data_IF_885623433697
#
_entry.id   IF_885623433697
#
_cell.length_a   1.000
_cell.length_b   1.000
_cell.length_c   1.000
_cell.angle_alpha   90.00
_cell.angle_beta   90.00
_cell.angle_gamma   90.00
#
_symmetry.space_group_name_H-M   'P 1'
#
loop_
_entity.id
_entity.type
_entity.pdbx_description
1 polymer ?
#
# COMPACT_ATOMS: atom_id res chain seq x y z
N UNK A 1 -1.83 -16.68 -4.99
CA UNK A 1 -0.81 -16.34 -5.47
C UNK A 1 -0.28 -16.50 -4.00
N UNK A 2 1.06 -16.74 -3.95
CA UNK A 2 1.72 -17.41 -2.38
C UNK A 2 2.44 -15.76 -2.09
N UNK A 3 2.37 -15.65 -1.22
CA UNK A 3 3.37 -14.76 -0.52
C UNK A 3 5.41 -15.66 -0.86
N UNK A 4 6.14 -14.35 -1.43
CA UNK A 4 7.36 -14.90 -1.33
C UNK A 4 8.65 -15.34 0.11
N UNK A 5 8.17 -14.04 0.93
CA UNK A 5 8.60 -13.79 2.58
C UNK A 5 7.36 -13.82 3.36
N UNK A 6 8.33 -14.79 4.99
CA UNK A 6 7.18 -15.18 5.55
C UNK A 6 7.69 -14.61 6.83
N UNK A 7 6.81 -13.89 7.87
CA UNK A 7 7.15 -13.36 9.19
C UNK A 7 6.23 -13.83 9.88
N UNK A 8 6.21 -14.04 11.35
CA UNK A 8 5.30 -14.81 12.10
C UNK A 8 4.02 -13.37 12.48
N UNK A 9 2.87 -13.04 12.57
CA UNK A 9 1.91 -12.15 12.75
C UNK A 9 2.15 -11.83 14.21
N UNK A 10 1.61 -13.32 15.06
CA UNK A 10 1.18 -12.70 16.53
C UNK A 10 2.68 -12.37 16.96
N UNK A 11 2.92 -10.69 16.86
CA UNK A 11 4.06 -9.44 17.57
C UNK A 11 3.41 -8.95 18.56
N UNK A 12 4.19 -8.39 19.62
CA UNK A 12 3.83 -7.08 20.38
C UNK A 12 4.08 -6.10 19.30
N UNK A 13 3.39 -4.86 19.73
CA UNK A 13 3.95 -3.81 19.02
C UNK A 13 5.40 -3.10 19.01
N UNK A 14 5.79 -3.51 19.68
CA UNK A 14 7.72 -3.29 19.85
C UNK A 14 8.34 -4.21 18.80
N UNK A 15 8.06 -5.32 18.63
CA UNK A 15 8.11 -6.28 17.95
C UNK A 15 7.79 -6.04 16.90
N UNK A 16 6.91 -5.45 16.44
CA UNK A 16 6.42 -5.75 14.84
C UNK A 16 7.18 -3.99 14.41
N UNK A 17 7.23 -3.03 15.38
CA UNK A 17 8.27 -2.15 15.07
C UNK A 17 9.82 -1.90 14.79
N UNK A 18 10.37 -2.60 15.36
CA UNK A 18 11.86 -3.59 15.04
C UNK A 18 11.78 -4.71 13.73
N UNK A 19 10.92 -5.38 13.65
CA UNK A 19 10.63 -5.91 12.16
C UNK A 19 10.66 -4.58 10.80
N UNK A 20 8.96 -3.87 11.24
CA UNK A 20 9.67 -2.38 10.30
C UNK A 20 11.00 -2.25 9.72
N UNK A 21 11.70 -1.64 10.62
CA UNK A 21 13.10 -1.23 10.76
C UNK A 21 14.08 -2.17 9.90
N UNK A 22 13.63 -3.40 10.13
CA UNK A 22 14.34 -4.93 9.64
C UNK A 22 13.83 -4.79 7.83
N UNK A 23 12.64 -4.75 7.59
CA UNK A 23 12.11 -5.09 6.46
C UNK A 23 12.72 -3.82 5.78
N UNK A 24 12.53 -2.58 5.96
CA UNK A 24 12.48 -1.21 4.89
C UNK A 24 13.83 -1.43 3.91
N UNK A 25 15.14 -2.21 4.85
CA UNK A 25 16.49 -2.19 4.25
C UNK A 25 16.37 -3.02 2.81
N UNK A 26 15.23 -3.77 2.99
CA UNK A 26 14.99 -4.96 1.63
C UNK A 26 14.05 -3.92 0.56
N UNK A 27 13.50 -3.13 0.53
CA UNK A 27 12.31 -2.20 -0.07
C UNK A 27 13.96 -1.63 -1.44
N UNK A 28 13.14 -2.04 -2.49
CA UNK A 28 13.48 -1.10 -3.84
C UNK A 28 12.78 -0.23 -4.57
N UNK A 29 13.08 0.99 -4.16
CA UNK A 29 12.64 2.35 -4.68
C UNK A 29 12.50 2.60 -6.22
N UNK A 30 13.32 1.86 -6.82
CA UNK A 30 13.48 2.04 -8.74
C UNK A 30 12.33 1.17 -9.27
N UNK A 31 12.16 1.27 -10.43
CA UNK A 31 11.61 0.60 -10.94
C UNK A 31 12.45 -1.04 -11.20
N UNK A 32 11.47 -1.66 -11.20
CA UNK A 32 11.45 -3.39 -11.65
C UNK A 32 10.47 -3.51 -11.59
N UNK A 33 9.23 -3.32 -12.67
CA UNK A 33 8.22 -3.80 -13.22
C UNK A 33 8.79 -3.81 -14.64
N UNK A 34 7.64 -4.65 -15.25
CA UNK A 34 7.20 -4.94 -16.73
C UNK A 34 6.41 -4.41 -17.14
N UNK A 35 5.97 -4.68 -18.33
CA UNK A 35 4.63 -4.30 -18.86
C UNK A 35 3.11 -4.53 -17.98
N UNK A 36 2.47 -3.79 -17.58
CA UNK A 36 1.38 -3.19 -16.69
C UNK A 36 -0.07 -3.73 -17.11
N UNK A 37 -0.53 -5.01 -17.53
CA UNK A 37 -1.53 -5.69 -18.05
C UNK A 37 -2.37 -5.75 -17.02
N UNK A 38 -2.25 -6.05 -16.01
CA UNK A 38 -3.34 -6.10 -14.39
C UNK A 38 -2.97 -5.11 -13.33
N UNK A 39 -3.31 -4.57 -13.13
CA UNK A 39 -3.62 -3.96 -11.88
C UNK A 39 -4.71 -4.28 -10.93
N UNK A 40 -4.04 -4.41 -9.25
CA UNK A 40 -5.09 -4.86 -8.86
C UNK A 40 -5.05 -3.16 -7.26
N UNK A 41 -5.97 -3.21 -7.22
CA UNK A 41 -6.86 -2.25 -6.11
C UNK A 41 -7.03 -3.18 -4.22
N UNK A 42 -6.28 -2.70 -3.72
CA UNK A 42 -6.66 -3.63 -2.03
C UNK A 42 -6.91 -2.50 -1.40
N UNK A 43 -8.05 -3.16 -0.39
CA UNK A 43 -8.66 -2.32 0.79
C UNK A 43 -9.45 -2.66 1.92
N UNK A 44 -9.36 -2.70 2.43
CA UNK A 44 -9.68 -3.34 3.86
C UNK A 44 -10.69 -2.33 4.84
N UNK A 45 -11.42 -3.35 5.14
CA UNK A 45 -13.10 -3.11 6.43
C UNK A 45 -12.94 -3.66 7.63
N UNK A 46 -13.59 -3.45 8.65
CA UNK A 46 -13.55 -3.95 9.53
C UNK A 46 -15.36 -4.24 9.57
N UNK A 47 -15.32 -5.61 10.09
CA UNK A 47 -17.02 -6.01 10.30
C UNK A 47 -17.43 -5.94 11.56
N UNK A 48 -18.25 -6.68 12.37
CA UNK A 48 -18.45 -6.49 13.72
C UNK A 48 -18.05 -6.16 14.63
N UNK A 49 -17.82 -4.65 14.56
CA UNK A 49 -17.48 -3.44 15.69
C UNK A 49 -16.12 -3.74 15.94
N UNK A 50 -15.27 -3.85 14.57
CA UNK A 50 -13.86 -4.25 14.47
C UNK A 50 -13.38 -5.47 15.14
N UNK A 51 -14.13 -6.66 15.16
CA UNK A 51 -13.57 -8.32 15.48
C UNK A 51 -13.49 -8.77 14.39
N UNK A 52 -13.52 -8.16 13.37
CA UNK A 52 -13.46 -9.41 11.90
C UNK A 52 -12.70 -7.92 10.75
N UNK A 53 -11.59 -8.40 10.38
CA UNK A 53 -10.75 -8.04 9.28
C UNK A 53 -11.23 -8.20 8.31
N UNK A 54 -11.97 -7.23 7.31
CA UNK A 54 -12.77 -7.93 5.52
C UNK A 54 -11.57 -7.01 4.81
N UNK A 55 -10.88 -8.12 4.07
CA UNK A 55 -9.97 -7.70 2.98
C UNK A 55 -10.37 -7.74 1.73
N UNK A 56 -10.81 -6.85 0.74
CA UNK A 56 -11.43 -6.80 -0.74
C UNK A 56 -9.75 -6.36 -1.55
N UNK A 57 -9.60 -7.56 -2.62
CA UNK A 57 -8.70 -7.10 -3.88
C UNK A 57 -9.64 -7.07 -5.49
N UNK A 58 -9.07 -6.18 -6.03
CA UNK A 58 -9.87 -6.44 -6.91
C UNK A 58 -9.01 -5.97 -8.45
N UNK A 59 -9.01 -6.92 -9.36
CA UNK A 59 -7.96 -7.26 -10.71
C UNK A 59 -8.48 -6.64 -11.19
N UNK A 60 -7.71 -5.07 -11.78
CA UNK A 60 -8.53 -5.06 -13.55
C UNK A 60 -7.69 -4.93 -14.52
N UNK A 61 -7.73 -5.12 -15.40
CA UNK A 61 -7.03 -5.13 -16.96
C UNK A 61 -6.94 -3.53 -16.99
N UNK A 62 -5.06 -3.35 -17.39
CA UNK A 62 -4.73 -1.99 -17.67
C UNK A 62 -4.24 -1.95 -19.21
N UNK A 63 -4.53 -0.79 -20.03
CA UNK A 63 -4.78 0.44 -18.95
C UNK A 63 -6.69 0.92 -19.11
N UNK A 64 -7.35 -0.41 -20.25
CA UNK A 64 -8.99 -0.42 -20.40
C UNK A 64 -9.76 -0.52 -19.00
N UNK A 65 -9.51 -0.80 -17.60
CA UNK A 65 -9.94 -0.61 -16.28
C UNK A 65 -10.77 -1.67 -16.12
N UNK A 66 -11.12 -2.73 -17.02
CA UNK A 66 -12.08 -3.79 -17.34
C UNK A 66 -11.94 -4.37 -15.85
N UNK A 67 -12.70 -4.38 -15.10
CA UNK A 67 -12.55 -5.76 -14.04
C UNK A 67 -12.48 -7.25 -14.17
N UNK A 68 -11.37 -7.64 -13.91
CA UNK A 68 -11.44 -9.16 -14.33
C UNK A 68 -11.53 -10.12 -13.43
N UNK A 69 -11.40 -10.18 -11.85
CA UNK A 69 -11.41 -10.80 -10.62
C UNK A 69 -11.28 -9.83 -9.82
N UNK A 70 -12.48 -10.12 -8.64
CA UNK A 70 -12.37 -9.86 -7.65
C UNK A 70 -11.98 -10.77 -6.17
N UNK A 71 -11.42 -11.02 -4.94
CA UNK A 71 -11.41 -12.05 -4.32
C UNK A 71 -11.91 -11.01 -3.03
N UNK A 72 -12.14 -11.92 -1.39
CA UNK A 72 -12.23 -11.47 -0.32
C UNK A 72 -11.90 -12.16 0.67
N UNK A 73 -11.42 -11.90 1.49
CA UNK A 73 -10.96 -12.71 3.18
C UNK A 73 -11.80 -12.17 4.04
N UNK A 74 -11.87 -12.83 4.98
CA UNK A 74 -12.51 -12.07 6.17
C UNK A 74 -11.58 -12.67 7.43
N UNK A 75 -10.73 -12.55 8.68
CA UNK A 75 -10.35 -13.26 9.63
C UNK A 75 -10.32 -12.40 10.89
N UNK A 76 -10.56 -12.92 11.62
CA UNK A 76 -10.72 -12.83 13.48
C UNK A 76 -9.56 -11.42 13.56
N UNK A 77 -9.64 -10.14 13.93
CA UNK A 77 -8.89 -9.07 14.09
C UNK A 77 -8.02 -9.44 15.32
N UNK A 78 -6.79 -9.92 15.28
CA UNK A 78 -5.94 -10.20 15.75
C UNK A 78 -4.70 -9.01 16.52
N UNK A 79 -4.73 -7.89 16.33
CA UNK A 79 -3.79 -6.66 16.13
C UNK A 79 -4.59 -5.45 16.47
N UNK A 80 -4.29 -4.87 17.48
CA UNK A 80 -5.11 -3.65 17.90
C UNK A 80 -4.35 -2.36 16.61
N UNK A 81 -5.49 -1.47 16.87
CA UNK A 81 -5.72 -0.06 15.97
C UNK A 81 -4.22 0.67 16.86
N UNK A 82 -3.33 0.52 16.03
CA UNK A 82 -1.81 1.31 16.46
C UNK A 82 -1.32 2.29 15.04
N UNK A 83 -1.24 3.78 15.33
CA UNK A 83 -0.93 4.27 14.27
C UNK A 83 0.98 3.89 13.77
N UNK A 84 0.41 3.50 12.34
CA UNK A 84 1.94 3.02 11.66
C UNK A 84 2.34 1.63 11.88
N UNK A 85 1.10 0.74 12.76
CA UNK A 85 1.35 -0.73 12.67
C UNK A 85 -0.18 -1.38 11.84
N UNK A 86 -0.42 -0.58 10.92
CA UNK A 86 -1.85 -0.67 10.11
C UNK A 86 -1.60 -2.24 9.93
N UNK A 87 -0.90 -2.61 8.97
CA UNK A 87 -0.01 -3.75 7.68
C UNK A 87 -0.49 -5.06 9.50
N UNK A 88 0.24 -4.99 10.51
CA UNK A 88 -0.07 -6.17 11.09
C UNK A 88 -1.58 -6.12 11.33
N UNK A 89 -2.23 -5.55 11.15
CA UNK A 89 -3.87 -6.06 11.81
C UNK A 89 -4.76 -6.43 10.48
N UNK A 90 -3.83 -5.55 9.53
CA UNK A 90 -5.19 -5.66 7.96
C UNK A 90 -3.86 -7.25 6.79
N UNK A 91 -3.14 -6.94 7.02
CA UNK A 91 -2.47 -7.76 6.10
C UNK A 91 -2.54 -9.23 6.03
N UNK A 92 -2.83 -9.87 7.08
CA UNK A 92 -3.21 -11.66 7.17
C UNK A 92 -4.49 -11.71 6.42
N UNK A 93 -5.86 -10.95 6.21
CA UNK A 93 -6.41 -11.16 6.01
C UNK A 93 -6.19 -10.66 3.76
N UNK A 94 -5.25 -9.68 3.59
CA UNK A 94 -5.36 -8.98 2.39
C UNK A 94 -4.53 -10.42 1.69
N UNK A 95 -3.41 -11.01 2.56
CA UNK A 95 -2.67 -12.01 2.45
C UNK A 95 -3.55 -13.30 1.72
N UNK A 96 -4.52 -13.50 2.68
CA UNK A 96 -5.53 -14.60 2.24
C UNK A 96 -6.73 -14.43 0.91
N UNK A 97 -6.90 -13.54 0.87
CA UNK A 97 -7.41 -12.39 -0.48
C UNK A 97 -6.94 -12.86 -1.60
N UNK A 98 -5.34 -12.67 -1.56
CA UNK A 98 -4.18 -12.64 -3.30
C UNK A 98 -4.47 -14.32 -3.14
N UNK A 99 -4.68 -15.30 -2.35
CA UNK A 99 -3.95 -16.10 -2.29
C UNK A 99 -5.27 -16.73 -2.90
N UNK A 100 -6.41 -16.23 -3.12
CA UNK A 100 -7.41 -17.04 -3.66
C UNK A 100 -7.39 -16.46 -5.19
N UNK A 101 -6.60 -15.34 -5.55
CA UNK A 101 -6.68 -14.77 -7.38
C UNK A 101 -6.01 -15.96 -7.66
N UNK A 102 -6.59 -16.05 -9.29
CA UNK A 102 -6.24 -16.94 -10.15
C UNK A 102 -5.52 -15.82 -11.07
N UNK A 103 -5.97 -14.27 -11.39
CA UNK A 103 -5.13 -13.52 -12.16
C UNK A 103 -4.41 -12.89 -11.08
N UNK A 104 -2.98 -13.22 -11.15
CA UNK A 104 -1.90 -12.89 -10.56
C UNK A 104 -1.96 -10.82 -11.21
N UNK A 105 -1.63 -10.11 -10.17
CA UNK A 105 -1.77 -8.60 -10.72
C UNK A 105 -0.19 -8.36 -11.02
N UNK A 106 0.44 -7.17 -11.92
CA UNK A 106 1.55 -6.76 -12.24
C UNK A 106 2.13 -5.86 -11.12
N UNK A 107 0.92 -4.84 -10.62
CA UNK A 107 1.15 -4.04 -9.69
C UNK A 107 0.07 -4.07 -8.70
N UNK A 108 0.54 -3.47 -7.67
CA UNK A 108 -0.86 -3.59 -6.22
C UNK A 108 -0.77 -1.90 -5.90
N UNK A 109 -2.13 -1.66 -5.98
CA UNK A 109 -2.47 -0.44 -5.54
C UNK A 109 -3.32 -0.47 -3.65
N UNK A 110 -2.75 -0.01 -3.19
CA UNK A 110 -3.27 -0.35 -1.79
C UNK A 110 -3.86 1.31 -1.02
N UNK A 111 -5.27 0.79 -0.78
CA UNK A 111 -5.72 2.15 0.69
C UNK A 111 -4.41 2.18 1.41
N UNK A 112 -3.74 3.20 1.31
CA UNK A 112 -2.47 3.45 2.31
C UNK A 112 -1.86 4.13 2.26
N UNK A 113 -0.48 3.54 2.81
CA UNK A 113 0.98 4.93 2.68
C UNK A 113 1.47 3.58 2.18
N UNK A 114 2.61 3.84 1.66
CA UNK A 114 4.01 2.59 1.59
C UNK A 114 5.12 3.48 2.07
N UNK A 115 6.20 4.49 1.43
CA UNK A 115 7.60 4.73 2.53
C UNK A 115 6.87 6.26 2.62
N UNK A 116 5.75 6.63 2.49
CA UNK A 116 5.31 8.16 3.38
C UNK A 116 4.66 7.45 4.84
N UNK A 117 6.09 6.91 5.68
CA UNK A 117 5.67 6.49 6.92
C UNK A 117 6.73 6.87 7.82
N UNK A 118 6.35 6.60 8.89
CA UNK A 118 7.57 7.32 10.40
C UNK A 118 8.38 6.13 10.39
N UNK A 119 8.71 4.86 9.29
CA UNK A 119 9.77 3.98 9.54
C UNK A 119 9.66 3.53 8.02
N UNK A 120 9.41 4.23 7.20
CA UNK A 120 9.89 3.74 5.54
C UNK A 120 9.03 2.66 4.90
N UNK A 121 7.60 1.83 6.00
CA UNK A 121 7.34 0.36 5.80
C UNK A 121 5.90 0.80 6.26
N UNK A 122 4.83 1.19 5.23
CA UNK A 122 3.66 1.38 5.80
C UNK A 122 3.07 -0.20 4.55
N UNK A 123 2.24 -0.26 4.62
CA UNK A 123 1.23 -0.96 4.56
C UNK A 123 1.38 -1.43 2.63
N UNK A 124 1.67 -0.77 1.93
CA UNK A 124 1.66 -0.96 0.73
C UNK A 124 3.21 -1.45 0.18
N UNK A 125 4.11 -1.14 1.13
CA UNK A 125 5.99 -1.23 0.87
C UNK A 125 5.83 -2.75 1.90
N UNK A 126 5.01 -3.07 2.83
CA UNK A 126 5.26 -4.40 3.37
C UNK A 126 4.55 -5.34 2.66
N UNK A 127 3.36 -5.07 2.26
CA UNK A 127 2.44 -6.03 0.89
C UNK A 127 3.55 -6.36 0.02
N UNK A 128 3.96 -4.98 -0.75
CA UNK A 128 4.96 -5.66 -1.78
C UNK A 128 6.12 -6.44 -1.92
N UNK A 129 6.44 -5.82 -0.67
CA UNK A 129 7.37 -6.92 0.01
C UNK A 129 7.50 -8.07 0.43
N UNK A 130 6.52 -8.58 0.70
CA UNK A 130 5.81 -10.16 1.06
C UNK A 130 5.12 -11.40 0.22
N UNK A 131 4.78 -10.13 -1.35
CA UNK A 131 4.50 -11.19 -2.55
C UNK A 131 5.28 -10.76 -3.51
N UNK A 132 6.45 -9.85 -3.46
CA UNK A 132 7.70 -9.95 -4.41
C UNK A 132 6.41 -9.20 -5.23
N UNK A 133 5.70 -8.05 -5.43
CA UNK A 133 5.42 -7.59 -6.69
C UNK A 133 5.18 -6.20 -6.27
N UNK A 134 5.34 -5.10 -7.40
CA UNK A 134 5.26 -3.81 -7.63
C UNK A 134 4.01 -3.28 -6.99
N UNK A 135 4.59 -2.62 -5.91
CA UNK A 135 3.10 -1.74 -5.11
C UNK A 135 3.57 -0.01 -4.73
N UNK A 136 2.17 0.20 -4.82
CA UNK A 136 1.81 1.81 -4.58
C UNK A 136 1.20 1.93 -3.47
N UNK A 137 1.33 3.05 -2.49
CA UNK A 137 0.66 3.42 -1.45
C UNK A 137 -0.27 4.71 -2.06
N UNK A 138 -1.66 4.46 -1.95
CA UNK A 138 -2.51 5.66 -2.33
C UNK A 138 -3.73 5.93 -1.29
N UNK A 139 -3.26 6.92 -0.51
CA UNK A 139 -3.87 7.42 1.16
C UNK A 139 -4.59 8.40 0.79
N UNK A 140 -5.80 8.38 1.66
CA UNK A 140 -6.91 9.39 1.62
C UNK A 140 -6.30 10.72 2.59
N UNK A 141 -5.44 10.55 3.36
CA UNK A 141 -5.13 11.28 4.55
C UNK A 141 -3.35 11.27 4.92
N UNK A 142 -3.20 12.30 5.27
CA UNK A 142 -1.36 12.35 5.49
C UNK A 142 -1.07 11.89 6.94
N UNK A 143 -0.32 9.94 6.60
CA UNK A 143 0.26 10.20 8.00
C UNK A 143 1.83 10.78 8.58
N UNK A 144 2.67 10.90 7.61
CA UNK A 144 3.78 11.32 8.20
C UNK A 144 4.17 12.72 6.59
N UNK A 145 5.63 13.12 7.32
CA UNK A 145 5.92 14.25 6.14
C UNK A 145 5.58 15.42 6.16
N UNK A 146 5.50 16.43 5.29
CA UNK A 146 5.19 18.17 4.95
C UNK A 146 4.87 18.06 3.39
N UNK A 147 4.34 19.10 3.10
CA UNK A 147 4.35 19.42 1.64
C UNK A 147 3.95 20.54 1.79
N UNK A 148 3.98 21.32 0.98
CA UNK A 148 3.07 22.69 0.38
C UNK A 148 1.68 22.40 -0.27
N UNK A 149 1.06 23.35 -0.71
CA UNK A 149 -0.14 23.34 -1.59
C UNK A 149 0.45 22.91 -2.98
N UNK A 150 -0.52 21.55 -3.57
CA UNK A 150 0.14 20.97 -4.68
C UNK A 150 -0.79 21.77 -5.88
N UNK A 151 -0.38 21.60 -6.96
CA UNK A 151 -1.26 22.27 -7.89
C UNK A 151 -2.44 22.33 -8.21
N UNK A 152 -3.66 23.29 -8.30
CA UNK A 152 -5.12 22.73 -8.27
C UNK A 152 -5.63 21.71 -9.17
N UNK A 153 -5.33 22.19 -10.72
CA UNK A 153 -4.90 21.19 -12.36
C UNK A 153 -5.03 19.92 -11.79
N UNK A 154 -5.95 18.75 -12.54
CA UNK A 154 -5.66 17.45 -12.26
C UNK A 154 -4.68 17.21 -12.53
N UNK A 155 -4.17 16.24 -11.74
CA UNK A 155 -2.11 15.79 -12.05
C UNK A 155 -1.42 16.49 -11.31
N UNK A 156 -1.45 18.02 -10.97
CA UNK A 156 -0.71 18.74 -9.97
C UNK A 156 -0.07 17.85 -9.27
N UNK A 157 1.07 17.85 -8.41
CA UNK A 157 1.63 17.50 -7.11
C UNK A 157 2.38 18.54 -6.71
N UNK A 158 3.02 18.20 -5.47
CA UNK A 158 4.35 18.65 -4.72
C UNK A 158 4.62 17.48 -3.98
N UNK A 159 5.98 17.78 -3.77
CA UNK A 159 6.40 16.26 -2.88
C UNK A 159 6.19 16.82 -1.50
N UNK A 160 6.08 15.16 -0.99
CA UNK A 160 6.29 15.16 0.45
C UNK A 160 7.28 14.37 1.31
N UNK A 161 7.54 15.55 2.25
CA UNK A 161 9.07 15.58 2.67
C UNK A 161 9.00 14.84 4.28
N UNK A 162 9.88 14.44 4.49
CA UNK A 162 10.33 14.21 5.85
C UNK A 162 11.67 13.69 6.12
N UNK A 163 12.43 14.05 6.88
CA UNK A 163 13.74 13.46 7.68
C UNK A 163 14.69 13.98 6.40
N UNK A 164 14.14 14.91 5.62
CA UNK A 164 15.37 15.02 4.87
C UNK A 164 15.55 15.21 2.97
N UNK A 165 14.32 13.88 2.99
CA UNK A 165 14.11 13.05 2.16
C UNK A 165 12.33 13.60 1.51
N UNK A 166 12.24 13.13 0.13
CA UNK A 166 11.37 12.53 -0.33
C UNK A 166 10.86 11.41 -0.24
N UNK A 167 9.48 11.43 0.54
CA UNK A 167 8.91 10.16 1.08
C UNK A 167 7.58 9.81 -0.16
N UNK A 168 7.22 10.59 -1.18
CA UNK A 168 6.25 10.56 -1.53
C UNK A 168 5.48 11.92 -2.26
N UNK A 169 3.97 11.83 -2.20
CA UNK A 169 3.88 13.00 -3.29
C UNK A 169 2.33 13.52 -2.80
N UNK A 170 1.76 14.73 -2.50
CA UNK A 170 0.59 14.97 -2.49
C UNK A 170 0.05 15.18 -4.19
N UNK A 171 -0.55 14.77 -4.25
CA UNK A 171 -1.22 14.44 -5.77
C UNK A 171 -2.74 15.19 -5.61
N UNK A 172 -3.19 15.87 -6.94
CA UNK A 172 -4.34 16.73 -6.83
C UNK A 172 -4.64 15.37 -7.96
N UNK A 173 -5.74 14.85 -7.67
CA UNK A 173 -6.77 13.66 -8.35
C UNK A 173 -8.05 14.16 -9.35
N UNK A 174 -8.33 15.35 -8.34
CA UNK A 174 -9.50 15.93 -9.02
C UNK A 174 -9.32 17.57 -8.45
N UNK A 175 -9.62 18.61 -8.99
CA UNK A 175 -9.56 19.93 -9.22
C UNK A 175 -10.60 19.90 -8.40
N UNK A 176 -10.12 21.04 -6.75
CA UNK A 176 -10.89 21.03 -5.55
C UNK A 176 -11.51 19.94 -4.74
N UNK A 177 -11.01 18.93 -4.96
CA UNK A 177 -10.77 17.85 -3.62
C UNK A 177 -9.74 17.87 -2.71
N UNK A 178 -9.83 17.34 -1.76
CA UNK A 178 -8.31 17.15 -1.08
C UNK A 178 -7.83 16.11 -2.07
N UNK A 179 -5.81 16.42 -2.00
CA UNK A 179 -5.07 15.78 -2.65
C UNK A 179 -5.26 14.27 -1.99
N UNK A 180 -4.56 13.15 -3.09
CA UNK A 180 -4.37 11.81 -2.42
C UNK A 180 -2.38 11.98 -2.17
N UNK A 181 -2.09 10.99 -1.33
CA UNK A 181 -0.53 10.77 -0.94
C UNK A 181 -0.13 9.74 -1.41
N UNK A 182 0.27 9.56 -2.59
CA UNK A 182 1.49 8.63 -3.20
C UNK A 182 2.49 8.88 -2.84
N UNK A 183 3.10 7.30 -2.63
CA UNK A 183 4.01 6.92 -2.21
C UNK A 183 4.45 5.54 -2.82
N UNK A 184 5.71 5.20 -3.33
CA UNK A 184 6.45 4.16 -3.79
C UNK A 184 6.61 3.05 -2.43
N UNK A 185 5.78 2.00 -2.21
CA UNK A 185 5.52 0.75 -1.74
C UNK A 185 7.05 0.03 -1.49
N UNK A 186 7.18 -0.94 -3.63
CA UNK A 186 8.38 -1.65 -3.18
C UNK A 186 8.10 -1.96 -5.48
N UNK A 187 9.53 -2.16 -5.75
CA UNK A 187 10.04 -1.94 -6.67
C UNK A 187 9.21 -0.54 -8.04
N UNK A 188 9.01 0.20 -7.42
CA UNK A 188 8.52 1.32 -8.33
C UNK A 188 9.07 2.33 -7.92
N UNK A 189 9.61 3.52 -8.29
CA UNK A 189 9.93 5.05 -8.32
C UNK A 189 8.69 5.84 -8.04
N UNK A 190 9.18 6.80 -7.28
CA UNK A 190 8.04 7.88 -6.84
C UNK A 190 7.75 8.39 -8.51
N UNK A 191 8.31 8.38 -9.31
CA UNK A 191 8.01 9.34 -10.51
C UNK A 191 7.24 8.43 -11.63
N UNK A 192 7.40 7.04 -11.38
CA UNK A 192 6.57 5.86 -12.22
C UNK A 192 5.13 6.16 -11.50
N UNK A 193 5.19 5.77 -9.72
CA UNK A 193 3.94 5.69 -9.22
C UNK A 193 3.10 7.03 -9.39
N UNK A 194 3.56 8.04 -10.13
CA UNK A 194 2.63 9.50 -10.62
C UNK A 194 2.00 9.69 -11.69
N UNK A 195 2.54 8.71 -12.86
CA UNK A 195 2.23 8.26 -13.96
C UNK A 195 1.14 8.25 -14.28
#
# INVERSE_FOLDING_TARGET
MKAQMRHRWNLNPAEAIALQRELRDRLILTDQLGAVQRVAGVDVGFEADGTVTRAAVAVLRFPELELLETAIARRPTEFPYIPGLLSFRELPAVLEALEQLRAAPDLLLCDGQGIAHPRRMGIASHLGLLVDIPSIGVAKTRLYGQHGAPPEQRGGWTPLQADGEVIGAALRSRPGCRPLYISSGHRVSLETALD
#
